data_IF_648624567324
#
_entry.id   IF_648624567324
#
_cell.length_a   1.000
_cell.length_b   1.000
_cell.length_c   1.000
_cell.angle_alpha   90.00
_cell.angle_beta   90.00
_cell.angle_gamma   90.00
#
_symmetry.space_group_name_H-M   'P 1'
#
loop_
_entity.id
_entity.type
_entity.pdbx_description
1 polymer ?
#
# COMPACT_ATOMS: atom_id res chain seq x y z
N UNK A 1 85.87 6.97 -5.92
CA UNK A 1 84.68 5.77 -6.44
C UNK A 1 83.65 7.09 -5.76
N UNK A 2 82.73 7.28 -6.64
CA UNK A 2 81.83 8.26 -6.49
C UNK A 2 80.40 8.01 -6.70
N UNK A 3 79.78 7.41 -5.17
CA UNK A 3 78.91 6.94 -5.66
C UNK A 3 77.62 8.06 -6.12
N UNK A 4 76.49 8.12 -6.83
CA UNK A 4 75.57 8.32 -7.48
C UNK A 4 74.58 8.07 -6.85
N UNK A 5 73.75 8.40 -5.82
CA UNK A 5 72.67 8.44 -5.21
C UNK A 5 71.47 8.93 -6.29
N UNK A 6 70.34 7.89 -6.60
CA UNK A 6 69.17 8.28 -7.71
C UNK A 6 68.20 8.82 -6.96
N UNK A 7 67.41 10.04 -6.68
CA UNK A 7 66.38 9.93 -6.04
C UNK A 7 65.12 9.98 -6.90
N UNK A 8 64.27 9.00 -6.82
CA UNK A 8 63.06 8.14 -7.35
C UNK A 8 62.01 9.24 -6.48
N UNK A 9 61.17 9.85 -7.23
CA UNK A 9 60.13 10.80 -7.00
C UNK A 9 58.93 10.05 -7.00
N UNK A 10 58.53 9.25 -6.27
CA UNK A 10 57.14 8.57 -6.61
C UNK A 10 55.73 9.80 -6.84
N UNK A 11 55.19 10.04 -7.57
CA UNK A 11 54.52 10.97 -7.55
C UNK A 11 52.92 10.66 -7.19
N UNK A 12 52.14 10.18 -6.16
CA UNK A 12 50.85 9.57 -5.83
C UNK A 12 49.93 10.84 -6.74
N UNK A 13 49.71 10.11 -8.07
CA UNK A 13 47.91 10.54 -8.76
C UNK A 13 47.25 10.22 -7.70
N UNK A 14 46.96 11.10 -6.93
CA UNK A 14 45.46 11.30 -6.15
C UNK A 14 44.10 11.40 -7.18
N UNK A 15 43.71 9.96 -7.93
CA UNK A 15 42.13 10.35 -8.64
C UNK A 15 41.40 10.83 -7.60
N UNK A 16 40.50 12.02 -7.52
CA UNK A 16 39.60 12.54 -6.90
C UNK A 16 38.75 12.25 -7.94
N UNK A 17 37.94 10.91 -7.79
CA UNK A 17 36.76 10.98 -8.36
C UNK A 17 35.47 11.88 -7.40
N UNK A 18 35.46 13.10 -8.48
CA UNK A 18 34.33 13.74 -8.15
C UNK A 18 33.13 13.08 -8.35
N UNK A 19 32.73 12.23 -6.99
CA UNK A 19 30.88 11.61 -7.58
C UNK A 19 30.13 12.61 -7.77
N UNK A 20 30.20 12.82 -8.78
CA UNK A 20 28.95 13.60 -9.07
C UNK A 20 27.72 13.26 -8.48
N UNK A 21 26.82 14.21 -7.68
CA UNK A 21 26.30 13.73 -6.49
C UNK A 21 24.93 14.13 -7.77
N UNK A 22 24.44 12.96 -8.19
CA UNK A 22 23.18 12.64 -9.08
C UNK A 22 22.30 13.44 -8.35
N UNK A 23 21.65 14.79 -9.42
CA UNK A 23 20.95 15.73 -8.83
C UNK A 23 19.54 15.23 -9.39
N UNK A 24 18.67 14.91 -8.44
CA UNK A 24 17.02 14.62 -8.85
C UNK A 24 16.40 14.96 -9.96
N UNK A 25 16.60 14.28 -10.97
CA UNK A 25 15.48 14.78 -12.06
C UNK A 25 14.10 14.95 -11.81
N UNK A 26 13.75 15.92 -11.31
CA UNK A 26 12.92 16.47 -10.90
C UNK A 26 11.45 16.89 -12.30
N UNK A 27 12.05 17.57 -13.26
CA UNK A 27 11.96 17.62 -14.51
C UNK A 27 10.89 16.11 -15.16
N UNK A 28 12.09 15.44 -14.97
CA UNK A 28 11.07 13.99 -15.09
C UNK A 28 10.09 13.60 -14.85
N UNK A 29 10.47 13.59 -13.11
CA UNK A 29 8.80 13.31 -11.92
C UNK A 29 8.06 14.09 -12.85
N UNK A 30 8.02 15.50 -13.07
CA UNK A 30 6.85 16.20 -13.01
C UNK A 30 5.95 15.45 -14.26
N UNK A 31 6.94 14.87 -15.42
CA UNK A 31 6.34 14.89 -16.74
C UNK A 31 5.76 13.68 -16.55
N UNK A 32 6.23 12.76 -15.34
CA UNK A 32 5.73 11.44 -15.66
C UNK A 32 4.58 11.48 -14.48
N UNK A 33 4.43 12.28 -13.61
CA UNK A 33 3.30 12.80 -12.84
C UNK A 33 1.97 13.29 -13.64
N UNK A 34 2.31 14.59 -14.30
CA UNK A 34 1.51 14.71 -15.83
C UNK A 34 0.81 14.05 -16.11
N UNK A 35 1.39 12.86 -17.14
CA UNK A 35 1.21 11.84 -17.95
C UNK A 35 0.54 11.06 -16.95
N UNK A 36 0.11 10.79 -15.87
CA UNK A 36 -0.94 9.97 -15.00
C UNK A 36 -1.65 11.18 -14.65
N UNK A 37 -1.49 12.00 -14.57
CA UNK A 37 -2.75 13.29 -14.42
C UNK A 37 -3.54 13.33 -15.88
N UNK A 38 -3.26 13.41 -17.06
CA UNK A 38 -3.69 13.70 -17.77
C UNK A 38 -4.29 12.53 -18.67
N UNK A 39 -3.91 11.20 -18.26
CA UNK A 39 -4.41 9.61 -19.21
C UNK A 39 -5.34 9.61 -17.81
N UNK A 40 -5.77 10.24 -16.68
CA UNK A 40 -6.64 9.61 -15.29
C UNK A 40 -5.99 8.55 -15.03
N UNK A 41 -4.63 8.47 -14.89
CA UNK A 41 -4.01 7.03 -14.17
C UNK A 41 -4.12 7.03 -13.18
N UNK A 42 -4.04 7.99 -12.38
CA UNK A 42 -3.96 8.20 -10.62
C UNK A 42 -4.31 9.41 -9.88
N UNK A 43 -4.94 9.63 -9.17
CA UNK A 43 -4.47 10.85 -8.46
C UNK A 43 -4.23 10.45 -6.97
N UNK A 44 -2.98 11.21 -6.30
CA UNK A 44 -2.42 11.43 -5.08
C UNK A 44 -1.17 11.97 -4.85
N UNK A 45 -0.57 11.62 -3.87
CA UNK A 45 0.35 12.47 -3.27
C UNK A 45 1.98 11.59 -3.30
N UNK A 46 2.72 12.16 -3.72
CA UNK A 46 4.06 12.23 -3.47
C UNK A 46 5.05 12.90 -2.47
N UNK A 47 5.64 11.96 -2.18
CA UNK A 47 6.97 13.31 -0.75
C UNK A 47 8.11 12.52 -1.24
N UNK A 48 9.27 12.88 -1.72
CA UNK A 48 10.64 12.08 -1.71
C UNK A 48 11.03 12.80 -0.54
N UNK A 49 11.77 12.56 0.41
CA UNK A 49 13.00 12.72 1.50
C UNK A 49 14.30 12.25 1.36
N UNK A 50 15.18 12.96 1.59
CA UNK A 50 16.39 12.58 2.01
C UNK A 50 17.24 13.06 2.96
N UNK A 51 18.31 12.72 3.99
CA UNK A 51 18.82 13.55 4.72
C UNK A 51 17.98 14.45 5.75
N UNK A 52 16.32 13.85 6.33
CA UNK A 52 15.70 14.84 6.76
C UNK A 52 15.23 15.84 6.38
N UNK A 53 15.19 15.81 4.85
CA UNK A 53 15.06 16.95 4.18
C UNK A 53 13.75 16.41 3.07
N UNK A 54 12.63 17.06 2.55
CA UNK A 54 12.16 16.86 1.47
C UNK A 54 12.81 17.26 0.64
N UNK A 55 13.05 16.37 -0.15
CA UNK A 55 13.54 17.14 -2.09
C UNK A 55 12.91 16.93 -2.79
N UNK A 56 11.65 16.39 -2.62
CA UNK A 56 10.14 16.64 -3.85
C UNK A 56 9.01 16.03 -3.20
N UNK A 57 8.01 16.93 -3.83
CA UNK A 57 6.56 16.25 -3.16
C UNK A 57 5.92 17.15 -4.84
N UNK A 58 4.63 16.21 -4.55
CA UNK A 58 4.36 16.28 -6.10
C UNK A 58 2.84 16.16 -5.49
N UNK A 59 1.50 16.20 -6.07
CA UNK A 59 -0.23 15.94 -5.69
C UNK A 59 -0.62 16.34 -7.09
N UNK A 60 -1.47 15.04 -7.47
CA UNK A 60 -2.54 15.23 -8.57
C UNK A 60 -3.61 14.79 -8.82
N UNK A 61 -4.56 15.10 -9.20
CA UNK A 61 -5.88 14.77 -9.28
C UNK A 61 -6.86 15.98 -7.98
N UNK A 62 -7.73 15.09 -7.79
CA UNK A 62 -8.62 15.90 -6.65
C UNK A 62 -9.01 15.31 -5.21
N UNK A 63 -8.74 15.70 -4.27
CA UNK A 63 -8.85 15.45 -2.96
C UNK A 63 -10.71 15.37 -2.91
N UNK A 64 -11.16 16.23 -3.66
CA UNK A 64 -12.89 16.32 -3.57
C UNK A 64 -13.30 16.85 -5.53
N UNK A 65 -13.74 15.80 -6.08
CA UNK A 65 -14.48 16.00 -7.22
C UNK A 65 -16.09 15.28 -7.55
N UNK A 66 -16.76 16.38 -7.61
CA UNK A 66 -18.68 16.25 -8.20
C UNK A 66 -18.62 17.10 -9.09
N UNK A 67 -20.10 17.18 -8.97
CA UNK A 67 -20.70 18.59 -10.24
C UNK A 67 -20.70 20.18 -9.23
N UNK A 68 -20.44 19.72 -8.00
CA UNK A 68 -20.21 21.03 -7.19
C UNK A 68 -19.23 21.76 -7.06
N UNK A 69 -18.03 20.77 -6.62
CA UNK A 69 -16.47 21.41 -6.16
C UNK A 69 -15.51 20.45 -6.89
N UNK A 70 -14.85 20.96 -7.10
CA UNK A 70 -13.71 20.74 -7.61
C UNK A 70 -12.60 21.26 -6.78
N UNK A 71 -11.46 20.56 -5.76
CA UNK A 71 -11.19 20.71 -4.79
C UNK A 71 -9.60 19.87 -5.26
N UNK A 72 -8.89 20.42 -5.44
CA UNK A 72 -7.00 19.87 -6.02
C UNK A 72 -6.80 19.10 -4.72
N UNK A 73 -5.76 17.92 -4.96
CA UNK A 73 -4.84 17.54 -4.36
C UNK A 73 -3.83 18.19 -3.76
N UNK A 74 -2.98 18.48 -2.67
CA UNK A 74 -2.27 19.06 -2.13
C UNK A 74 -0.81 18.21 -1.65
N UNK A 75 0.04 18.79 -1.42
CA UNK A 75 1.39 17.79 -0.43
C UNK A 75 0.38 17.93 1.02
N UNK A 76 -0.40 18.82 1.67
CA UNK A 76 -1.12 18.63 2.75
C UNK A 76 -2.42 18.05 2.82
N UNK A 77 -2.79 17.04 1.60
CA UNK A 77 -4.06 16.15 1.26
C UNK A 77 -4.34 15.16 2.63
N UNK A 78 -5.10 14.56 3.45
CA UNK A 78 -4.85 13.61 4.42
C UNK A 78 -5.57 12.39 4.11
N UNK A 79 -5.16 11.25 3.59
CA UNK A 79 -5.28 10.05 3.16
C UNK A 79 -5.63 8.82 4.47
N UNK A 80 -6.40 7.86 3.97
CA UNK A 80 -6.28 6.47 4.67
C UNK A 80 -5.00 5.77 4.57
N UNK A 81 -4.01 5.30 4.90
CA UNK A 81 -3.02 4.89 4.80
C UNK A 81 -2.93 3.35 4.86
N UNK A 82 -3.81 2.90 5.61
CA UNK A 82 -4.74 1.38 5.35
C UNK A 82 -3.42 0.55 6.15
N UNK A 83 -2.84 -0.37 5.69
CA UNK A 83 -2.05 -1.49 6.37
C UNK A 83 -0.67 -0.62 6.43
N UNK A 84 0.44 0.61 6.42
CA UNK A 84 1.06 1.30 7.04
C UNK A 84 0.61 1.49 8.64
N UNK A 85 -0.58 1.29 8.83
CA UNK A 85 -0.61 1.68 10.49
C UNK A 85 -0.07 0.59 11.31
N UNK A 86 -0.21 -0.61 10.31
CA UNK A 86 0.49 -1.84 10.52
C UNK A 86 2.13 -1.44 11.66
N UNK A 87 2.74 -0.65 10.90
CA UNK A 87 4.46 -0.19 11.14
C UNK A 87 4.12 0.77 12.50
N UNK A 88 2.96 1.21 12.67
CA UNK A 88 2.97 2.45 13.52
C UNK A 88 2.72 1.16 14.80
N UNK A 89 2.00 0.27 14.84
CA UNK A 89 1.31 -0.11 15.87
C UNK A 89 2.62 -1.15 16.64
N UNK A 90 3.16 -1.71 15.82
CA UNK A 90 4.36 -2.59 16.21
C UNK A 90 5.30 -1.48 16.44
N UNK A 91 5.66 -0.65 16.66
CA UNK A 91 6.55 0.97 17.02
C UNK A 91 5.94 1.05 18.50
N UNK A 92 4.71 1.05 18.75
CA UNK A 92 4.11 1.19 20.01
C UNK A 92 3.85 -0.06 20.58
N UNK A 93 4.03 -1.14 20.23
CA UNK A 93 4.01 -2.41 20.73
C UNK A 93 5.85 -2.66 21.32
N UNK A 94 6.76 -2.36 20.87
CA UNK A 94 8.24 -2.44 20.91
C UNK A 94 8.34 -1.76 21.72
N UNK A 95 7.67 -0.20 21.99
CA UNK A 95 8.14 0.20 22.98
C UNK A 95 7.51 0.26 24.30
N UNK A 96 6.55 -0.61 24.38
CA UNK A 96 5.85 -1.46 25.69
C UNK A 96 6.65 -2.37 26.28
N UNK A 97 7.07 -2.99 25.03
CA UNK A 97 8.17 -4.00 25.58
C UNK A 97 9.69 -3.54 26.16
N UNK A 98 10.30 -2.36 25.38
CA UNK A 98 11.58 -1.87 26.13
C UNK A 98 10.80 -1.29 27.29
N UNK A 99 9.96 -0.71 27.87
CA UNK A 99 9.56 -0.24 29.06
C UNK A 99 9.19 -1.33 30.30
N UNK A 100 9.35 -2.62 29.51
CA UNK A 100 9.44 -4.01 30.22
C UNK A 100 8.02 -4.17 30.30
N UNK A 101 6.85 -3.40 30.41
CA UNK A 101 5.14 -3.91 30.33
C UNK A 101 4.71 -5.12 29.46
N UNK A 102 5.55 -5.40 28.49
CA UNK A 102 5.15 -6.81 27.72
C UNK A 102 6.40 -7.00 27.29
N UNK A 103 6.13 -8.59 26.65
CA UNK A 103 7.19 -9.48 26.52
C UNK A 103 6.97 -9.64 25.43
N UNK A 104 7.73 -10.19 24.22
CA UNK A 104 7.76 -10.71 22.51
C UNK A 104 7.21 -12.27 22.74
N UNK A 105 7.39 -12.48 23.72
CA UNK A 105 7.28 -14.13 24.47
C UNK A 105 6.04 -14.22 24.96
N UNK A 106 5.60 -13.25 25.23
CA UNK A 106 4.37 -13.20 26.01
C UNK A 106 3.16 -14.08 25.43
N UNK A 107 2.15 -14.71 25.54
CA UNK A 107 1.39 -15.56 25.43
C UNK A 107 0.24 -14.61 25.12
N UNK A 108 -0.62 -14.73 23.92
CA UNK A 108 -1.65 -13.97 23.76
C UNK A 108 -3.15 -14.22 24.99
N UNK A 109 -3.19 -15.25 25.38
CA UNK A 109 -3.67 -15.59 26.38
C UNK A 109 -3.95 -14.81 28.02
N UNK A 110 -2.86 -14.21 28.20
CA UNK A 110 -2.34 -13.25 29.10
C UNK A 110 -3.68 -12.09 28.97
N UNK A 111 -4.17 -11.92 27.20
CA UNK A 111 -4.96 -10.75 27.51
C UNK A 111 -6.48 -11.44 26.78
N UNK A 112 -6.63 -12.80 25.78
CA UNK A 112 -7.89 -12.78 25.13
C UNK A 112 -7.35 -14.32 25.45
N UNK A 113 -7.38 -15.07 26.47
CA UNK A 113 -8.08 -16.80 26.76
C UNK A 113 -8.74 -16.90 25.76
N UNK A 114 -10.05 -16.20 25.20
CA UNK A 114 -10.81 -17.01 24.29
C UNK A 114 -10.69 -16.82 23.16
N UNK A 115 -9.29 -16.40 22.69
CA UNK A 115 -9.03 -16.67 21.14
C UNK A 115 -8.32 -18.09 20.98
N UNK A 116 -8.61 -18.56 19.84
CA UNK A 116 -8.21 -20.36 20.03
C UNK A 116 -6.75 -19.92 19.79
N UNK A 117 -6.25 -21.27 20.62
CA UNK A 117 -4.42 -21.16 20.67
C UNK A 117 -3.97 -19.85 21.59
N UNK A 118 -4.52 -19.02 21.95
CA UNK A 118 -4.33 -18.19 23.00
C UNK A 118 -2.91 -18.30 23.42
N UNK A 119 -2.89 -19.26 23.88
CA UNK A 119 -1.50 -19.72 24.81
C UNK A 119 -0.53 -20.53 24.71
N UNK A 120 -0.84 -20.68 22.96
CA UNK A 120 0.20 -21.10 21.82
C UNK A 120 0.86 -19.64 21.02
N UNK A 121 0.46 -18.68 21.28
CA UNK A 121 0.52 -17.86 20.28
C UNK A 121 0.86 -16.38 20.86
N UNK A 122 2.54 -15.88 20.39
CA UNK A 122 2.78 -15.20 21.09
C UNK A 122 2.88 -13.61 20.37
N UNK A 123 3.61 -12.87 21.17
CA UNK A 123 3.17 -11.15 20.48
C UNK A 123 4.21 -11.22 19.36
N UNK A 124 5.21 -11.76 19.45
CA UNK A 124 6.30 -11.82 18.03
C UNK A 124 5.49 -12.33 16.99
N UNK A 125 4.64 -13.48 16.89
CA UNK A 125 3.87 -14.53 16.20
C UNK A 125 2.55 -13.10 15.44
N UNK A 126 2.45 -12.31 15.77
CA UNK A 126 1.10 -11.75 16.04
C UNK A 126 1.67 -10.83 15.16
N UNK A 127 3.07 -10.07 15.66
CA UNK A 127 3.36 -8.90 14.79
C UNK A 127 4.19 -9.18 13.19
N UNK A 128 4.44 -10.88 13.21
CA UNK A 128 5.44 -11.15 11.89
C UNK A 128 4.52 -12.58 11.18
N UNK A 129 2.87 -12.07 11.14
CA UNK A 129 1.56 -12.49 11.03
C UNK A 129 1.90 -14.08 10.69
N UNK A 130 2.27 -15.07 11.79
CA UNK A 130 2.32 -16.45 11.63
C UNK A 130 2.03 -16.58 12.85
N UNK A 131 0.84 -16.16 13.36
CA UNK A 131 -0.12 -16.43 14.49
C UNK A 131 -0.79 -17.64 14.26
N UNK A 132 -1.36 -17.53 13.34
CA UNK A 132 -2.68 -18.38 12.54
C UNK A 132 -3.70 -17.98 13.13
N UNK A 133 -4.09 -17.08 13.58
CA UNK A 133 -5.31 -16.06 13.54
C UNK A 133 -5.82 -15.74 12.49
N UNK A 134 -7.19 -16.25 11.94
CA UNK A 134 -7.59 -16.30 10.76
C UNK A 134 -8.01 -14.62 10.50
N UNK A 135 -8.17 -14.24 9.34
CA UNK A 135 -8.09 -12.68 8.83
C UNK A 135 -10.04 -12.62 8.34
N UNK A 136 -10.57 -12.19 9.26
CA UNK A 136 -12.17 -12.18 9.28
C UNK A 136 -12.49 -11.95 8.02
N UNK A 137 -11.71 -10.39 7.80
CA UNK A 137 -11.93 -9.32 6.56
C UNK A 137 -12.29 -10.79 4.80
N UNK A 138 -11.62 -12.02 5.07
CA UNK A 138 -11.24 -12.32 4.04
C UNK A 138 -12.55 -13.66 4.05
N UNK A 139 -13.65 -13.76 5.25
CA UNK A 139 -14.70 -14.59 5.63
C UNK A 139 -15.89 -13.56 4.94
N UNK A 140 -16.31 -13.69 3.71
CA UNK A 140 -17.67 -13.19 3.45
C UNK A 140 -19.30 -13.42 3.62
N UNK A 141 -19.09 -14.91 4.53
CA UNK A 141 -20.05 -15.32 5.42
C UNK A 141 -20.24 -14.53 6.77
N UNK A 142 -19.28 -14.25 7.16
CA UNK A 142 -19.35 -13.70 8.49
C UNK A 142 -19.09 -11.67 8.45
N UNK A 143 -18.73 -11.54 7.71
CA UNK A 143 -18.13 -10.10 7.02
C UNK A 143 -19.37 -9.52 6.05
N UNK A 144 -20.03 -8.68 6.11
CA UNK A 144 -20.84 -8.01 5.41
C UNK A 144 -20.25 -6.41 5.06
N UNK A 145 -20.01 -6.16 4.36
CA UNK A 145 -19.23 -4.49 3.78
C UNK A 145 -20.36 -4.05 4.03
N UNK A 146 -20.08 -2.40 4.52
CA UNK A 146 -20.91 -1.55 4.73
C UNK A 146 -21.62 -1.64 6.23
N UNK A 147 -21.55 -2.43 7.47
CA UNK A 147 -21.99 -2.53 8.53
C UNK A 147 -20.66 -1.79 9.53
N UNK A 148 -21.14 -1.21 10.18
CA UNK A 148 -20.12 -0.74 11.12
C UNK A 148 -19.87 -1.63 12.50
N UNK A 149 -18.60 -2.22 12.68
CA UNK A 149 -18.37 -2.99 13.43
C UNK A 149 -17.75 -2.59 14.97
N UNK A 150 -18.44 -2.95 15.73
CA UNK A 150 -17.98 -2.72 16.98
C UNK A 150 -16.36 -3.24 17.52
N UNK A 151 -15.67 -2.89 18.23
CA UNK A 151 -14.27 -3.17 18.97
C UNK A 151 -15.00 -5.02 19.48
N UNK A 152 -15.95 -4.97 19.99
CA UNK A 152 -16.25 -6.24 20.91
C UNK A 152 -16.94 -7.40 19.47
N UNK A 153 -17.70 -6.23 18.89
CA UNK A 153 -18.48 -7.06 17.53
C UNK A 153 -16.94 -8.26 17.11
N UNK A 154 -15.89 -7.22 16.67
CA UNK A 154 -14.90 -7.59 16.11
C UNK A 154 -14.25 -8.82 17.04
N UNK A 155 -13.99 -8.58 18.14
CA UNK A 155 -13.23 -9.90 19.03
C UNK A 155 -13.99 -10.91 18.77
N UNK A 156 -15.34 -10.79 18.84
CA UNK A 156 -16.44 -12.27 18.74
C UNK A 156 -16.26 -12.27 17.22
N UNK A 157 -15.72 -12.24 16.53
CA UNK A 157 -15.81 -12.94 15.10
C UNK A 157 -14.56 -13.41 15.19
N UNK A 158 -13.38 -12.65 15.72
CA UNK A 158 -11.92 -13.32 15.71
C UNK A 158 -12.31 -14.73 16.96
N UNK A 159 -12.68 -14.77 17.79
CA UNK A 159 -12.92 -15.91 18.55
C UNK A 159 -13.14 -17.01 17.88
N UNK A 160 -15.00 -16.68 17.39
CA UNK A 160 -15.22 -17.65 16.89
C UNK A 160 -14.78 -18.33 15.72
N UNK A 161 -13.66 -17.41 14.81
CA UNK A 161 -13.22 -17.36 13.77
C UNK A 161 -12.37 -19.24 13.70
N UNK A 162 -11.84 -20.37 13.46
CA UNK A 162 -10.80 -21.01 13.16
C UNK A 162 -9.74 -20.94 13.19
N UNK A 163 -8.79 -21.45 13.46
CA UNK A 163 -7.47 -20.81 13.25
C UNK A 163 -6.98 -21.42 11.59
N UNK A 164 -5.97 -21.24 11.55
CA UNK A 164 -5.64 -20.76 9.91
C UNK A 164 -4.65 -22.42 9.82
N UNK A 165 -3.89 -22.06 10.72
CA UNK A 165 -2.82 -23.12 11.06
C UNK A 165 -2.26 -22.96 12.70
N UNK A 166 -1.40 -23.80 13.32
CA UNK A 166 -0.69 -23.69 14.30
C UNK A 166 0.33 -22.71 14.34
N UNK A 167 0.54 -22.24 15.31
CA UNK A 167 1.34 -21.44 15.71
C UNK A 167 2.66 -21.06 14.95
N UNK A 168 3.41 -20.32 14.41
CA UNK A 168 4.44 -19.97 13.48
C UNK A 168 5.13 -21.56 12.69
N UNK A 169 4.24 -21.79 12.60
CA UNK A 169 4.06 -23.02 10.91
C UNK A 169 4.19 -22.64 9.39
N UNK A 170 3.31 -21.11 9.43
CA UNK A 170 3.50 -20.72 8.30
C UNK A 170 3.23 -19.14 8.83
N UNK A 171 3.52 -18.76 7.38
CA UNK A 171 3.18 -17.35 7.49
C UNK A 171 1.51 -16.75 6.65
N UNK A 172 0.93 -16.11 6.92
CA UNK A 172 -0.85 -15.51 6.83
C UNK A 172 -1.01 -14.54 7.21
N UNK A 173 -0.93 -13.52 6.65
CA UNK A 173 -1.42 -12.21 6.62
C UNK A 173 -2.49 -11.68 7.64
N UNK A 174 -2.65 -11.59 8.43
CA UNK A 174 -4.30 -11.30 9.54
C UNK A 174 -4.17 -9.54 10.03
N UNK A 175 -5.38 -9.09 9.21
CA UNK A 175 -5.92 -8.00 10.17
C UNK A 175 -6.40 -8.42 11.48
N UNK A 176 -6.84 -9.47 11.69
CA UNK A 176 -6.95 -9.58 12.99
C UNK A 176 -6.35 -9.60 14.13
N UNK A 177 -5.20 -10.28 13.77
CA UNK A 177 -3.95 -10.21 14.95
C UNK A 177 -3.63 -8.76 15.22
N UNK A 178 -3.14 -7.70 14.00
CA UNK A 178 -2.87 -6.37 14.22
C UNK A 178 -4.43 -5.80 15.02
N UNK A 179 -5.53 -6.01 15.03
CA UNK A 179 -6.33 -5.77 15.72
C UNK A 179 -6.58 -6.08 17.15
N UNK A 180 -5.86 -7.60 17.71
CA UNK A 180 -5.70 -7.60 18.72
C UNK A 180 -4.14 -6.69 19.54
N UNK A 181 -3.72 -6.46 19.08
CA UNK A 181 -2.18 -5.58 19.21
C UNK A 181 -3.26 -4.58 19.59
N UNK A 182 -3.25 -3.49 19.09
CA UNK A 182 -4.59 -2.46 19.37
C UNK A 182 -4.96 -2.68 20.49
N UNK A 183 -5.93 -3.59 20.49
CA UNK A 183 -6.61 -4.22 21.62
C UNK A 183 -5.52 -4.31 23.05
N UNK A 184 -4.72 -4.99 22.87
CA UNK A 184 -3.65 -5.11 23.96
C UNK A 184 -2.78 -3.55 24.59
N UNK A 185 -2.76 -3.02 23.54
CA UNK A 185 -1.68 -1.78 23.14
C UNK A 185 -2.92 -0.88 24.04
N UNK A 186 -4.02 -0.21 24.34
CA UNK A 186 -4.99 -0.07 24.86
C UNK A 186 -5.53 -0.46 25.92
N UNK A 187 -5.23 -2.05 26.84
CA UNK A 187 -5.18 -2.48 27.69
C UNK A 187 -3.94 -1.55 28.85
N UNK A 188 -2.87 -2.47 28.14
CA UNK A 188 -1.82 -1.88 29.15
C UNK A 188 -1.21 -0.18 29.20
N UNK A 189 -1.89 0.88 28.36
CA UNK A 189 -1.46 2.14 28.65
C UNK A 189 -2.95 2.66 29.02
N UNK A 190 -3.95 2.19 29.63
CA UNK A 190 -5.47 2.25 29.69
C UNK A 190 -5.90 4.06 29.12
N UNK A 191 -5.47 3.84 27.92
CA UNK A 191 -5.42 4.84 26.66
C UNK A 191 -5.97 4.19 25.86
N UNK A 192 -6.87 5.60 24.97
CA UNK A 192 -7.61 4.92 23.84
C UNK A 192 -6.33 4.92 22.43
N UNK A 193 -6.27 4.27 21.71
CA UNK A 193 -5.45 4.16 20.80
C UNK A 193 -4.81 5.37 20.06
N UNK A 194 -5.81 6.16 19.55
CA UNK A 194 -5.38 7.64 19.40
C UNK A 194 -4.55 8.40 20.43
N UNK A 195 -5.24 8.26 21.42
CA UNK A 195 -4.13 8.80 22.64
C UNK A 195 -2.45 8.22 23.01
N UNK A 196 -2.99 7.09 22.89
CA UNK A 196 -1.46 6.28 22.75
C UNK A 196 -0.68 6.70 21.51
N UNK A 197 -1.34 6.69 20.41
CA UNK A 197 -0.36 7.35 19.22
C UNK A 197 0.12 8.66 19.09
N UNK A 198 -0.70 9.90 19.88
CA UNK A 198 -0.52 10.93 19.98
C UNK A 198 1.00 11.07 20.77
N UNK A 199 0.39 10.72 21.92
CA UNK A 199 1.92 10.73 23.03
C UNK A 199 3.19 9.84 22.70
N UNK A 200 2.64 8.56 21.91
CA UNK A 200 3.89 7.99 21.82
C UNK A 200 4.79 7.75 20.47
N UNK A 201 4.21 8.58 19.41
CA UNK A 201 4.59 8.99 18.36
C UNK A 201 4.50 10.34 17.77
N UNK A 202 3.47 10.59 17.74
CA UNK A 202 2.75 12.33 17.62
C UNK A 202 3.85 13.44 17.83
N UNK A 203 3.31 13.79 18.87
CA UNK A 203 4.27 14.21 20.04
C UNK A 203 5.85 14.31 20.36
N UNK A 204 6.06 12.86 19.66
CA UNK A 204 7.53 13.28 19.82
C UNK A 204 8.51 13.34 18.70
N UNK A 205 7.87 12.99 17.33
CA UNK A 205 8.79 13.46 16.31
C UNK A 205 7.53 14.97 15.64
N UNK A 206 6.56 15.41 16.27
CA UNK A 206 6.28 16.36 15.62
C UNK A 206 5.20 15.86 14.47
N UNK A 207 4.67 14.95 14.44
CA UNK A 207 3.59 14.22 13.08
C UNK A 207 2.18 15.21 13.61
N UNK A 208 1.63 16.57 12.71
CA UNK A 208 0.31 17.22 12.77
C UNK A 208 -0.86 16.44 12.04
N UNK A 209 -0.57 15.69 10.81
CA UNK A 209 -1.71 15.13 10.15
C UNK A 209 -1.95 13.40 10.33
N UNK A 210 -1.53 13.30 11.11
CA UNK A 210 -1.75 11.74 11.84
C UNK A 210 -2.54 11.58 12.63
N UNK A 211 -3.02 10.60 12.61
CA UNK A 211 -4.48 10.11 13.48
C UNK A 211 -5.86 8.95 12.96
N UNK A 212 -6.17 8.94 14.20
CA UNK A 212 -7.43 7.14 13.86
C UNK A 212 -8.48 8.12 12.61
N UNK A 213 -8.58 7.02 11.72
CA UNK A 213 -9.33 6.97 11.19
C UNK A 213 -11.26 6.72 11.95
N UNK A 214 -11.98 7.95 11.76
CA UNK A 214 -13.17 8.12 12.15
C UNK A 214 -14.43 7.96 11.79
N UNK A 215 -14.91 6.93 11.39
CA UNK A 215 -16.03 6.82 10.33
C UNK A 215 -15.74 7.56 9.08
N UNK A 216 -16.63 8.19 8.45
CA UNK A 216 -16.91 8.67 6.81
C UNK A 216 -15.59 9.87 6.51
N UNK A 217 -14.74 9.62 5.67
CA UNK A 217 -14.28 10.73 5.30
C UNK A 217 -14.87 12.14 5.46
N UNK A 218 -13.75 12.69 6.27
CA UNK A 218 -13.89 14.51 6.53
C UNK A 218 -13.23 15.43 5.59
N UNK A 219 -13.45 15.73 4.45
CA UNK A 219 -13.49 16.78 3.63
C UNK A 219 -13.00 18.24 4.24
N UNK A 220 -13.82 18.85 5.46
CA UNK A 220 -13.48 19.90 6.22
C UNK A 220 -12.12 19.54 6.44
N UNK A 221 -11.73 18.43 6.97
CA UNK A 221 -10.20 18.05 7.33
C UNK A 221 -9.50 18.29 6.32
N UNK A 222 -9.49 18.16 5.07
CA UNK A 222 -8.73 18.40 4.37
C UNK A 222 -8.30 16.46 3.83
N UNK A 223 -9.34 15.71 4.24
CA UNK A 223 -9.09 14.18 3.65
C UNK A 223 -9.60 13.96 2.36
N UNK A 224 -8.76 12.78 1.68
CA UNK A 224 -8.99 12.89 0.07
C UNK A 224 -10.28 11.68 0.09
N UNK A 225 -11.34 12.07 -0.72
CA UNK A 225 -12.73 11.50 -1.08
C UNK A 225 -11.81 10.39 -1.63
N UNK A 226 -12.06 9.15 -2.15
CA UNK A 226 -11.92 7.84 -2.97
C UNK A 226 -12.86 8.18 -4.29
N UNK A 227 -12.37 7.41 -5.31
CA UNK A 227 -12.55 7.60 -6.59
C UNK A 227 -12.50 6.09 -7.91
N UNK A 228 -13.31 5.99 -8.25
CA UNK A 228 -12.99 5.25 -9.48
C UNK A 228 -13.22 5.85 -10.93
N UNK A 229 -12.11 5.62 -11.45
CA UNK A 229 -11.92 5.89 -13.04
C UNK A 229 -13.21 5.14 -14.10
N UNK A 230 -14.01 6.10 -14.34
CA UNK A 230 -14.97 5.72 -15.05
C UNK A 230 -14.90 5.29 -16.78
N UNK A 231 -13.79 5.82 -17.24
CA UNK A 231 -13.11 6.16 -18.59
C UNK A 231 -13.45 7.18 -18.90
N UNK A 232 -14.42 8.06 -18.70
CA UNK A 232 -14.48 9.51 -19.08
C UNK A 232 -14.19 10.53 -17.95
N UNK A 233 -14.42 9.84 -17.31
CA UNK A 233 -14.21 11.06 -15.85
C UNK A 233 -13.96 9.80 -14.19
N UNK A 234 -13.93 10.89 -13.35
CA UNK A 234 -14.28 10.39 -11.80
C UNK A 234 -15.39 10.01 -11.30
N UNK A 235 -15.72 8.87 -10.65
CA UNK A 235 -17.07 8.73 -10.06
C UNK A 235 -16.67 8.33 -8.18
N UNK A 236 -16.66 9.07 -6.98
CA UNK A 236 -16.72 8.47 -6.09
C UNK A 236 -17.01 7.16 -5.62
N UNK A 237 -16.66 6.68 -5.30
CA UNK A 237 -16.63 5.56 -4.47
C UNK A 237 -16.76 5.49 -2.82
N UNK A 238 -17.80 4.71 -2.65
CA UNK A 238 -18.32 4.83 -1.23
C UNK A 238 -17.23 3.93 -0.47
N UNK A 239 -16.48 3.96 0.50
CA UNK A 239 -16.04 2.54 1.05
C UNK A 239 -17.13 1.49 1.36
N UNK A 240 -16.95 0.59 1.09
CA UNK A 240 -17.50 -0.20 1.86
C UNK A 240 -17.35 -1.10 2.44
N UNK A 241 -16.12 -0.77 3.22
CA UNK A 241 -15.98 -1.38 4.52
C UNK A 241 -15.48 -0.04 5.54
N UNK A 242 -15.87 -0.16 6.88
CA UNK A 242 -15.99 0.17 7.88
C UNK A 242 -14.43 -0.18 8.20
N UNK A 243 -13.49 0.96 9.02
CA UNK A 243 -12.12 0.27 9.09
C UNK A 243 -12.20 -0.64 10.06
N UNK A 244 -11.92 -2.10 9.70
CA UNK A 244 -11.72 -2.88 10.78
C UNK A 244 -10.60 -2.49 11.93
N UNK A 245 -11.04 -2.05 12.61
CA UNK A 245 -9.48 -2.06 13.86
C UNK A 245 -9.45 -0.50 13.95
N UNK A 246 -7.69 -0.06 13.83
CA UNK A 246 -7.06 0.81 14.49
C UNK A 246 -6.57 0.76 13.03
N UNK A 247 -7.26 2.15 12.06
CA UNK A 247 -6.65 2.97 10.82
C UNK A 247 -6.35 4.38 10.68
N UNK A 248 -5.23 4.41 10.49
CA UNK A 248 -4.19 5.57 10.26
C UNK A 248 -5.23 6.32 9.31
N UNK A 249 -5.25 7.88 9.15
CA UNK A 249 -5.07 8.39 8.28
C UNK A 249 -3.59 9.35 8.67
N UNK A 250 -3.43 9.87 7.25
CA UNK A 250 -2.32 10.68 7.28
C UNK A 250 -1.46 11.29 5.86
N UNK A 251 -0.44 12.25 5.98
CA UNK A 251 0.23 12.62 4.63
C UNK A 251 1.42 11.68 4.55
N UNK A 252 1.76 11.85 3.13
CA UNK A 252 3.06 11.69 2.59
C UNK A 252 4.33 11.69 3.15
N UNK A 253 4.04 13.10 3.77
CA UNK A 253 5.05 14.23 4.36
C UNK A 253 5.08 13.49 6.15
N UNK A 254 4.18 13.31 6.47
CA UNK A 254 3.99 12.62 8.18
C UNK A 254 4.78 11.75 7.98
N UNK A 255 4.11 10.61 7.01
CA UNK A 255 4.54 9.15 6.82
C UNK A 255 6.08 8.59 6.79
N UNK A 256 6.82 10.16 5.85
CA UNK A 256 8.28 10.26 5.60
C UNK A 256 9.09 10.09 6.83
N UNK A 257 8.74 11.66 7.25
CA UNK A 257 8.92 11.77 8.63
C UNK A 257 9.49 10.89 9.72
N UNK A 258 7.84 9.86 9.77
CA UNK A 258 7.64 8.84 10.88
C UNK A 258 9.11 7.83 10.84
N UNK A 259 9.27 7.12 9.50
CA UNK A 259 10.00 6.26 9.05
C UNK A 259 11.52 6.61 8.81
N UNK A 260 11.95 7.46 8.86
CA UNK A 260 13.48 8.54 9.17
C UNK A 260 13.32 8.47 10.43
N UNK A 261 12.40 9.13 11.24
CA UNK A 261 12.28 9.06 13.16
C UNK A 261 12.84 7.35 13.89
N UNK A 262 12.26 6.91 12.95
CA UNK A 262 12.26 5.27 13.28
C UNK A 262 13.62 4.82 13.22
N UNK A 263 13.92 4.78 12.04
CA UNK A 263 15.42 4.48 11.85
C UNK A 263 16.34 5.15 12.31
N UNK A 264 16.18 6.98 12.82
CA UNK A 264 16.92 7.65 13.35
C UNK A 264 17.32 7.21 14.86
N UNK A 265 16.53 6.37 15.56
CA UNK A 265 16.70 6.04 16.87
C UNK A 265 15.24 6.76 17.62
N UNK A 266 14.76 7.19 17.39
CA UNK A 266 13.88 8.62 18.27
C UNK A 266 12.44 7.93 18.60
N UNK A 267 12.36 6.77 18.51
CA UNK A 267 11.07 5.79 18.53
C UNK A 267 10.93 4.92 19.31
N UNK A 268 12.23 4.42 19.31
CA UNK A 268 12.32 2.79 19.75
C UNK A 268 14.50 2.75 19.46
N UNK A 269 14.59 1.79 20.45
CA UNK A 269 16.10 1.30 20.33
C UNK A 269 16.45 0.93 18.88
N UNK A 270 18.00 0.64 18.54
CA UNK A 270 18.17 -0.11 17.84
C UNK A 270 18.22 -1.32 17.80
N UNK A 271 17.79 -2.33 18.50
CA UNK A 271 17.55 -3.60 19.01
C UNK A 271 16.04 -3.89 18.68
N UNK A 272 15.44 -2.59 18.75
CA UNK A 272 13.95 -3.23 18.42
C UNK A 272 13.86 -2.83 16.85
N UNK A 273 14.60 -1.90 16.44
CA UNK A 273 14.65 -1.42 14.80
C UNK A 273 15.12 -2.67 14.08
N UNK A 274 16.66 -3.41 14.80
CA UNK A 274 17.18 -4.78 14.23
C UNK A 274 15.83 -5.95 14.33
N UNK A 275 14.86 -5.82 15.19
CA UNK A 275 14.12 -6.71 15.22
C UNK A 275 12.68 -6.63 14.29
N UNK A 276 12.22 -5.31 14.24
CA UNK A 276 11.72 -5.20 12.99
C UNK A 276 12.07 -5.62 11.72
N UNK A 277 13.42 -5.17 11.59
CA UNK A 277 14.37 -5.60 9.93
C UNK A 277 14.60 -7.02 9.87
N UNK A 278 13.97 -7.93 11.00
CA UNK A 278 14.72 -9.26 10.74
C UNK A 278 13.10 -10.00 9.64
N UNK A 279 13.81 -9.92 8.59
CA UNK A 279 12.64 -10.86 8.11
C UNK A 279 12.74 -12.24 8.09
N UNK A 280 10.93 -12.76 8.11
CA UNK A 280 11.29 -14.32 7.96
C UNK A 280 10.07 -14.33 7.02
N UNK A 281 9.92 -15.33 5.91
CA UNK A 281 9.22 -15.40 4.57
C UNK A 281 8.91 -13.92 4.53
N UNK A 282 9.65 -12.92 4.46
CA UNK A 282 9.65 -11.64 3.34
C UNK A 282 8.75 -10.75 4.63
N UNK A 283 7.94 -11.08 5.89
CA UNK A 283 7.46 -10.69 6.94
C UNK A 283 8.73 -10.08 8.70
N UNK A 284 8.63 -9.07 8.46
CA UNK A 284 9.59 -8.84 10.07
C UNK A 284 8.19 -8.08 10.62
N UNK A 285 8.11 -7.30 11.72
CA UNK A 285 7.98 -7.00 12.90
C UNK A 285 6.83 -5.63 12.11
N UNK A 286 5.83 -6.16 11.30
CA UNK A 286 4.89 -4.84 11.23
C UNK A 286 5.70 -4.00 9.89
N UNK A 287 6.85 -4.62 9.12
CA UNK A 287 7.81 -4.02 8.04
C UNK A 287 7.81 -5.46 7.36
N UNK A 288 8.53 -4.90 6.08
CA UNK A 288 7.87 -5.53 4.90
C UNK A 288 9.62 -4.97 3.74
N UNK A 289 10.42 -5.82 3.16
CA UNK A 289 11.00 -5.09 2.27
C UNK A 289 10.96 -5.16 1.28
N UNK A 290 11.31 -4.26 0.04
CA UNK A 290 11.26 -4.14 -1.13
C UNK A 290 13.03 -4.33 -1.63
N UNK A 291 12.77 -4.42 -3.16
CA UNK A 291 13.91 -4.63 -3.83
C UNK A 291 13.89 -3.42 -5.00
N UNK A 292 14.25 -1.84 -5.06
CA UNK A 292 14.12 -1.43 -5.84
C UNK A 292 15.84 -1.01 -6.20
N UNK A 293 16.12 -0.81 -7.92
CA UNK A 293 17.36 -0.21 -8.63
C UNK A 293 18.54 -1.00 -7.75
N UNK A 294 18.61 -2.52 -7.65
CA UNK A 294 19.06 -3.19 -6.73
C UNK A 294 19.79 -3.02 -5.24
N UNK A 295 18.91 -2.36 -4.87
CA UNK A 295 18.61 -1.85 -3.15
C UNK A 295 17.55 -2.38 -2.17
N UNK A 296 18.34 -2.64 -1.07
CA UNK A 296 16.87 -2.94 -0.10
C UNK A 296 16.18 -1.90 0.83
N UNK A 297 15.14 -1.59 0.30
CA UNK A 297 14.40 -1.07 0.80
C UNK A 297 13.23 -1.36 2.13
N UNK A 298 12.80 -0.72 3.36
CA UNK A 298 12.12 -1.29 4.35
C UNK A 298 11.34 -0.46 4.46
N UNK A 299 9.63 -1.12 5.08
CA UNK A 299 8.49 0.26 5.23
C UNK A 299 7.63 -1.44 4.52
N UNK A 300 6.64 -0.31 4.33
CA UNK A 300 5.29 -1.30 4.25
C UNK A 300 4.56 -0.94 2.98
N UNK A 301 2.73 -1.48 2.88
CA UNK A 301 2.15 -1.12 1.87
C UNK A 301 0.90 -1.01 2.78
N UNK A 302 -0.39 -0.37 1.86
CA UNK A 302 -1.68 0.55 2.37
C UNK A 302 -2.75 -0.41 1.20
N UNK A 303 -3.80 -0.82 1.19
CA UNK A 303 -4.55 -0.67 0.20
C UNK A 303 -6.36 -0.78 0.74
N UNK A 304 -6.91 -0.31 -0.02
CA UNK A 304 -8.52 -0.80 0.29
C UNK A 304 -8.87 -0.48 -1.28
N UNK A 305 -10.25 -0.54 -1.67
CA UNK A 305 -10.58 -0.83 -2.80
C UNK A 305 -9.95 0.00 -3.70
N UNK A 306 -10.28 1.29 -3.37
CA UNK A 306 -9.80 2.44 -4.36
C UNK A 306 -8.75 3.00 -4.32
N UNK A 307 -8.40 2.97 -3.06
CA UNK A 307 -6.76 3.52 -2.43
C UNK A 307 -5.95 2.83 -2.19
N UNK A 308 -5.05 3.77 -2.14
CA UNK A 308 -3.59 2.62 -1.62
C UNK A 308 -2.58 3.60 -0.98
N UNK A 309 -1.17 3.14 -0.46
CA UNK A 309 -0.28 4.03 0.28
C UNK A 309 1.12 3.23 -0.05
N UNK A 310 2.30 3.88 -0.18
CA UNK A 310 3.18 2.96 -0.26
C UNK A 310 4.45 3.65 0.44
N UNK A 311 5.04 2.95 1.65
CA UNK A 311 6.21 3.61 2.26
C UNK A 311 7.47 3.45 1.87
N UNK A 312 8.88 3.53 1.52
CA UNK A 312 9.76 3.04 1.58
C UNK A 312 11.22 3.46 2.13
N UNK A 313 11.64 2.89 2.70
CA UNK A 313 13.01 3.74 3.36
C UNK A 313 13.97 3.13 3.03
N UNK A 314 15.25 3.60 2.62
CA UNK A 314 16.32 2.89 2.01
C UNK A 314 17.53 3.42 3.34
N UNK A 315 17.97 2.55 4.18
CA UNK A 315 18.68 3.48 5.60
C UNK A 315 20.19 4.20 5.05
N UNK A 316 21.11 3.44 4.07
CA UNK A 316 22.10 3.57 3.79
C UNK A 316 22.16 5.17 3.25
N UNK A 317 21.69 5.57 2.37
CA UNK A 317 21.34 7.02 2.22
C UNK A 317 20.09 7.84 2.62
N UNK A 318 19.00 6.85 3.86
CA UNK A 318 18.62 8.16 4.57
C UNK A 318 17.40 8.19 3.17
N UNK A 319 17.09 7.70 2.50
CA UNK A 319 15.76 8.21 1.54
C UNK A 319 14.68 7.54 1.60
N UNK A 320 13.60 8.52 1.66
CA UNK A 320 12.25 8.07 1.78
C UNK A 320 11.16 7.95 0.73
N UNK A 321 10.61 6.69 0.12
CA UNK A 321 9.88 7.63 -0.82
C UNK A 321 8.13 6.91 -0.21
N UNK A 322 7.34 8.49 0.13
CA UNK A 322 6.30 8.07 0.34
C UNK A 322 4.86 8.83 -0.55
N UNK A 323 4.51 7.49 -0.56
CA UNK A 323 2.99 7.43 -1.56
C UNK A 323 1.53 7.36 -1.07
N UNK A 324 0.55 8.45 -1.35
CA UNK A 324 -0.39 7.76 -1.46
C UNK A 324 -1.30 8.14 -2.33
N UNK A 325 -2.49 7.35 -2.72
CA UNK A 325 -3.26 7.51 -4.04
C UNK A 325 -5.04 7.35 -3.25
N UNK A 326 -5.57 8.14 -4.17
CA UNK A 326 -7.10 7.77 -3.46
C UNK A 326 -7.87 7.88 -4.92
N UNK A 327 -7.76 7.13 -5.71
CA UNK A 327 -8.05 6.78 -6.91
C UNK A 327 -6.70 5.56 -7.56
N UNK A 328 -7.17 4.59 -7.56
CA UNK A 328 -5.92 3.33 -7.65
C UNK A 328 -6.51 2.44 -9.55
N UNK A 329 -5.86 3.58 -9.79
CA UNK A 329 -6.08 3.18 -12.24
C UNK A 329 -4.72 2.13 -12.08
N UNK A 330 -3.97 3.36 -12.16
CA UNK A 330 -2.24 2.53 -12.12
C UNK A 330 -1.64 1.87 -11.14
N UNK A 331 -1.19 0.74 -11.35
CA UNK A 331 -0.83 0.24 -9.67
C UNK A 331 0.18 1.03 -9.26
N UNK A 332 0.15 1.06 -8.32
CA UNK A 332 1.21 1.76 -6.95
C UNK A 332 2.58 1.25 -7.19
N UNK A 333 2.82 0.28 -6.98
CA UNK A 333 4.14 -0.72 -7.41
C UNK A 333 4.87 0.04 -8.10
N UNK A 334 3.95 0.21 -9.47
CA UNK A 334 4.77 0.62 -11.30
C UNK A 334 4.81 2.20 -10.94
N UNK A 335 3.75 3.13 -10.20
CA UNK A 335 4.65 4.26 -9.26
C UNK A 335 5.50 4.75 -9.25
N UNK A 336 5.68 3.74 -7.85
CA UNK A 336 6.90 3.90 -6.93
C UNK A 336 8.12 3.47 -7.59
N UNK A 337 7.99 2.58 -8.34
CA UNK A 337 8.74 1.76 -9.30
C UNK A 337 9.43 2.80 -10.24
N UNK A 338 8.95 3.91 -11.02
CA UNK A 338 9.49 4.38 -11.80
C UNK A 338 9.80 5.72 -11.34
N UNK A 339 9.43 6.42 -10.08
CA UNK A 339 9.49 7.47 -8.98
C UNK A 339 11.46 7.13 -8.51
N UNK A 340 11.47 5.95 -8.41
CA UNK A 340 12.78 5.30 -8.44
C UNK A 340 13.87 5.09 -8.53
N UNK A 341 13.45 4.27 -10.14
CA UNK A 341 13.94 4.57 -11.08
C UNK A 341 14.75 6.16 -11.79
N UNK A 342 13.75 7.12 -11.72
CA UNK A 342 14.08 8.35 -12.17
C UNK A 342 14.45 8.84 -10.99
N UNK A 343 15.35 8.79 -9.36
CA UNK A 343 15.40 9.37 -8.06
C UNK A 343 17.24 8.48 -8.32
N UNK A 344 17.28 7.29 -9.01
CA UNK A 344 18.69 6.58 -9.70
C UNK A 344 18.80 6.56 -10.53
N UNK A 345 18.47 7.56 -11.51
CA UNK A 345 18.99 7.72 -12.93
C UNK A 345 19.30 6.45 -13.81
N UNK A 346 18.18 5.63 -13.73
CA UNK A 346 17.78 4.21 -14.24
C UNK A 346 17.48 4.41 -15.88
N UNK A 347 17.48 3.87 -16.19
CA UNK A 347 16.47 3.23 -17.77
C UNK A 347 15.06 4.06 -17.50
N UNK A 348 13.84 5.03 -17.90
CA UNK A 348 12.90 4.76 -17.14
C UNK A 348 11.87 5.36 -18.26
N UNK A 349 11.02 4.93 -19.00
CA UNK A 349 10.45 5.68 -20.24
C UNK A 349 9.05 5.66 -19.58
N UNK A 350 8.88 7.06 -19.74
CA UNK A 350 7.12 7.11 -19.30
C UNK A 350 6.75 6.69 -19.89
N UNK A 351 5.03 5.57 -19.67
CA UNK A 351 4.09 5.06 -19.98
C UNK A 351 3.82 5.99 -21.29
N UNK A 352 2.85 5.56 -22.21
CA UNK A 352 2.29 6.59 -23.36
C UNK A 352 0.79 6.38 -22.75
N UNK A 353 0.63 5.59 -22.06
CA UNK A 353 -1.14 5.16 -21.79
C UNK A 353 -1.69 5.17 -22.78
N UNK A 354 -1.11 4.41 -23.89
CA UNK A 354 -2.20 4.63 -25.54
C UNK A 354 -3.68 4.25 -25.00
N UNK A 355 -5.10 4.64 -25.78
CA UNK A 355 -6.10 3.55 -25.76
C UNK A 355 -6.62 3.99 -26.83
N UNK A 356 -7.37 3.21 -27.99
CA UNK A 356 -8.24 3.74 -28.68
C UNK A 356 -9.63 3.83 -28.30
N UNK A 357 -10.60 4.47 -28.90
CA UNK A 357 -11.73 4.59 -28.91
C UNK A 357 -12.70 3.37 -29.78
N UNK A 358 -13.50 2.77 -28.85
CA UNK A 358 -13.93 1.67 -29.39
C UNK A 358 -15.50 2.02 -30.01
N UNK A 359 -16.57 1.56 -30.86
CA UNK A 359 -17.77 2.26 -31.00
C UNK A 359 -18.70 1.63 -30.18
N UNK A 360 -19.89 2.11 -29.83
CA UNK A 360 -20.44 1.21 -28.74
C UNK A 360 -21.38 0.33 -28.97
N UNK A 361 -21.46 -0.20 -30.25
CA UNK A 361 -22.01 -1.40 -31.17
C UNK A 361 -20.78 -2.46 -31.22
N UNK A 362 -19.61 -2.24 -31.07
CA UNK A 362 -18.97 -3.28 -30.95
C UNK A 362 -18.49 -3.87 -29.45
N UNK A 363 -18.48 -2.73 -28.51
CA UNK A 363 -18.57 -3.11 -27.09
C UNK A 363 -19.34 -3.79 -27.09
N UNK A 364 -21.00 -3.75 -27.46
CA UNK A 364 -22.19 -4.30 -27.06
C UNK A 364 -21.72 -6.03 -26.94
N UNK A 365 -20.98 -6.33 -28.03
CA UNK A 365 -21.04 -7.95 -28.90
C UNK A 365 -20.27 -8.75 -27.30
N UNK A 366 -19.61 -7.74 -26.24
CA UNK A 366 -18.96 -8.20 -25.51
C UNK A 366 -19.34 -8.11 -24.01
N UNK A 367 -20.76 -7.81 -24.16
CA UNK A 367 -21.66 -7.70 -23.00
C UNK A 367 -22.24 -8.94 -22.73
N UNK A 368 -22.02 -9.26 -21.37
CA UNK A 368 -22.58 -10.40 -20.60
C UNK A 368 -21.80 -11.18 -19.70
N UNK A 369 -22.27 -11.94 -19.41
CA UNK A 369 -21.69 -13.09 -18.17
C UNK A 369 -20.86 -14.03 -18.58
N UNK A 370 -19.45 -14.05 -17.96
CA UNK A 370 -18.61 -15.35 -18.99
C UNK A 370 -18.22 -15.87 -17.77
N UNK A 371 -17.90 -17.59 -17.78
CA UNK A 371 -17.74 -18.33 -16.81
C UNK A 371 -16.87 -19.41 -17.65
N UNK A 372 -15.99 -20.20 -16.31
CA UNK A 372 -15.32 -21.35 -17.02
C UNK A 372 -15.24 -21.95 -15.47
N UNK A 373 -15.82 -23.84 -16.00
CA UNK A 373 -15.81 -24.41 -14.60
C UNK A 373 -14.45 -24.96 -13.95
N UNK A 374 -13.52 -24.81 -14.21
CA UNK A 374 -12.15 -24.69 -13.81
C UNK A 374 -11.55 -23.31 -12.72
N UNK A 375 -12.34 -22.43 -13.17
CA UNK A 375 -12.52 -21.01 -12.19
C UNK A 375 -13.27 -20.34 -11.32
N UNK A 376 -12.98 -19.97 -10.29
CA UNK A 376 -14.24 -19.72 -9.31
C UNK A 376 -15.15 -18.87 -9.16
N UNK A 377 -14.54 -18.28 -10.24
CA UNK A 377 -15.55 -17.00 -10.38
C UNK A 377 -16.00 -16.64 -12.04
N UNK A 378 -17.27 -16.18 -11.68
CA UNK A 378 -17.88 -15.57 -12.88
C UNK A 378 -17.26 -14.02 -12.78
N UNK A 379 -17.13 -13.79 -14.57
CA UNK A 379 -16.89 -12.31 -14.72
C UNK A 379 -18.29 -11.83 -15.48
N UNK A 380 -18.54 -10.47 -14.87
CA UNK A 380 -19.76 -10.06 -15.95
C UNK A 380 -18.71 -8.95 -16.61
N UNK A 381 -19.22 -8.91 -17.83
CA UNK A 381 -19.01 -7.45 -18.79
C UNK A 381 -20.33 -7.28 -19.04
N UNK A 382 -20.08 -5.38 -18.52
CA UNK A 382 -21.05 -4.81 -18.72
C UNK A 382 -20.84 -3.48 -19.57
N UNK A 383 -21.23 -2.46 -19.92
CA UNK A 383 -20.93 -1.32 -20.66
C UNK A 383 -21.51 -0.03 -20.20
N UNK A 384 -20.98 0.91 -20.08
CA UNK A 384 -21.53 2.42 -19.86
C UNK A 384 -21.13 3.37 -20.95
N UNK A 385 -21.65 3.97 -21.85
CA UNK A 385 -21.22 4.92 -22.55
C UNK A 385 -20.31 3.93 -23.79
N UNK A 386 -18.92 4.72 -24.02
CA UNK A 386 -17.92 3.82 -25.16
C UNK A 386 -17.02 3.25 -24.23
N UNK A 387 -17.69 2.74 -22.95
CA UNK A 387 -16.23 2.23 -21.59
C UNK A 387 -17.45 0.72 -21.47
N UNK A 388 -15.71 -0.31 -21.45
CA UNK A 388 -16.80 -1.79 -21.07
C UNK A 388 -16.19 -1.60 -19.51
N UNK A 389 -16.48 -2.23 -18.71
CA UNK A 389 -16.61 -2.46 -17.02
C UNK A 389 -16.43 -4.24 -16.79
N UNK A 390 -15.38 -4.35 -16.29
CA UNK A 390 -15.38 -6.06 -15.95
C UNK A 390 -15.45 -6.03 -14.58
N UNK A 391 -16.67 -6.90 -13.59
CA UNK A 391 -16.44 -7.22 -12.26
C UNK A 391 -16.59 -8.78 -11.88
N UNK A 392 -15.48 -8.98 -11.41
CA UNK A 392 -15.13 -10.31 -10.99
C UNK A 392 -16.35 -11.24 -9.85
N UNK A 393 -17.35 -12.10 -10.03
CA UNK A 393 -18.08 -11.93 -8.73
C UNK A 393 -18.85 -11.12 -8.44
N UNK A 394 -18.26 -10.79 -7.58
CA UNK A 394 -19.42 -10.05 -5.98
C UNK A 394 -18.72 -8.74 -6.27
N UNK A 395 -16.90 -8.33 -6.13
CA UNK A 395 -16.10 -7.68 -6.22
C UNK A 395 -16.63 -5.91 -6.92
N UNK A 396 -16.23 -4.93 -6.66
CA UNK A 396 -16.49 -3.66 -7.62
C UNK A 396 -16.16 -3.98 -8.82
N UNK A 397 -16.93 -3.33 -10.03
CA UNK A 397 -16.87 -3.64 -11.43
C UNK A 397 -15.67 -2.37 -11.66
N UNK A 398 -14.90 -2.61 -12.60
CA UNK A 398 -13.06 -1.93 -12.94
C UNK A 398 -13.37 -1.15 -14.70
N UNK A 399 -13.41 -0.25 -14.66
CA UNK A 399 -13.12 0.30 -16.41
C UNK A 399 -12.27 -0.78 -17.14
N UNK A 400 -12.17 -1.11 -18.41
CA UNK A 400 -11.40 -1.49 -19.20
C UNK A 400 -10.75 -0.64 -20.11
N UNK A 401 -9.72 -0.80 -20.26
CA UNK A 401 -8.50 0.05 -21.39
C UNK A 401 -8.64 -0.49 -23.02
N UNK A 402 -9.73 -0.10 -23.76
CA UNK A 402 -9.11 -0.56 -24.90
C UNK A 402 -7.60 -0.61 -25.60
N UNK A 403 -7.06 -1.57 -26.30
CA UNK A 403 -5.93 -1.29 -27.05
C UNK A 403 -5.95 -1.82 -28.18
N UNK A 404 -6.74 -2.81 -28.30
CA UNK A 404 -7.21 -3.34 -29.67
C UNK A 404 -8.96 -2.38 -29.86
N UNK A 405 -9.36 -3.35 -30.66
CA UNK A 405 -10.88 -3.54 -30.95
C UNK A 405 -11.81 -4.47 -30.15
N UNK A 406 -10.74 -5.73 -30.20
CA UNK A 406 -11.01 -6.51 -29.72
C UNK A 406 -10.55 -7.12 -27.95
N UNK A 407 -9.37 -6.38 -27.54
CA UNK A 407 -8.53 -5.94 -27.01
C UNK A 407 -8.43 -5.06 -25.71
N UNK A 408 -8.68 -4.93 -24.52
CA UNK A 408 -8.77 -4.63 -23.45
C UNK A 408 -7.64 -4.95 -22.14
N UNK A 409 -7.26 -4.19 -20.98
CA UNK A 409 -6.64 -3.92 -20.24
C UNK A 409 -7.06 -3.48 -19.23
N UNK A 410 -6.27 -4.38 -17.86
CA UNK A 410 -6.78 -3.41 -16.67
C UNK A 410 -5.39 -3.22 -16.11
N UNK A 411 -4.98 -2.32 -14.70
CA UNK A 411 -4.16 -2.56 -14.34
C UNK A 411 -2.72 -2.02 -14.73
N UNK A 412 -2.47 -1.18 -15.74
CA UNK A 412 -1.01 -1.38 -16.75
C UNK A 412 -1.01 -2.40 -17.79
N UNK A 413 -1.66 -3.24 -18.10
CA UNK A 413 -1.72 -4.45 -18.62
C UNK A 413 -1.11 -5.85 -17.73
N UNK A 414 -1.76 -5.95 -16.49
CA UNK A 414 -1.49 -6.61 -15.74
C UNK A 414 -2.35 -7.84 -15.75
N UNK A 415 -3.56 -7.30 -16.71
CA UNK A 415 -5.04 -8.16 -16.91
C UNK A 415 -4.93 -7.96 -18.42
N UNK A 416 -5.18 -8.50 -18.92
CA UNK A 416 -5.32 -8.98 -20.71
C UNK A 416 -6.64 -9.35 -21.10
N UNK A 417 -8.06 -8.49 -21.29
CA UNK A 417 -8.92 -9.33 -22.03
C UNK A 417 -8.75 -9.19 -23.32
N UNK A 418 -9.16 -10.38 -23.69
CA UNK A 418 -8.91 -10.92 -25.58
C UNK A 418 -10.62 -11.06 -25.95
N UNK A 419 -11.19 -10.73 -26.18
CA UNK A 419 -12.42 -10.62 -26.72
C UNK A 419 -12.46 -11.66 -28.46
N UNK A 420 -13.70 -12.49 -28.44
CA UNK A 420 -13.97 -13.10 -29.85
C UNK A 420 -15.39 -13.34 -29.80
N UNK A 421 -15.95 -12.84 -30.10
CA UNK A 421 -17.27 -12.48 -30.27
C UNK A 421 -18.24 -13.30 -31.24
N UNK A 422 -17.06 -13.89 -32.11
CA UNK A 422 -17.89 -14.75 -32.69
C UNK A 422 -18.02 -16.39 -32.27
N UNK A 423 -17.33 -16.69 -31.35
CA UNK A 423 -17.33 -17.47 -30.48
C UNK A 423 -17.52 -17.90 -29.25
N UNK A 424 -17.95 -16.66 -28.83
CA UNK A 424 -18.93 -16.25 -27.74
C UNK A 424 -17.65 -16.22 -26.49
N UNK A 425 -16.13 -16.00 -26.41
CA UNK A 425 -15.22 -16.24 -25.81
C UNK A 425 -14.70 -15.13 -25.42
N UNK A 426 -14.17 -15.03 -23.95
CA UNK A 426 -12.88 -13.86 -23.37
C UNK A 426 -11.60 -14.85 -23.25
N UNK A 427 -10.69 -14.45 -23.64
CA UNK A 427 -9.63 -14.79 -22.70
C UNK A 427 -8.69 -14.02 -21.67
N UNK A 428 -8.90 -14.62 -20.58
CA UNK A 428 -8.16 -13.40 -19.47
C UNK A 428 -7.01 -13.64 -19.47
N UNK A 429 -5.62 -12.96 -19.59
CA UNK A 429 -4.54 -13.72 -19.26
C UNK A 429 -4.00 -12.51 -18.59
N UNK A 430 -3.49 -13.20 -17.65
CA UNK A 430 -2.50 -12.71 -16.39
C UNK A 430 -1.05 -13.47 -15.76
N UNK A 431 -0.22 -12.88 -15.99
CA UNK A 431 1.35 -13.59 -15.12
C UNK A 431 1.36 -14.87 -16.40
N UNK A 432 1.54 -14.25 -17.65
CA UNK A 432 1.98 -15.59 -18.70
C UNK A 432 0.62 -16.62 -18.53
N UNK A 433 -0.31 -16.61 -18.01
CA UNK A 433 -0.71 -17.77 -18.36
C UNK A 433 -2.74 -16.95 -18.60
N UNK A 434 -3.12 -17.84 -19.89
CA UNK A 434 -4.25 -17.75 -20.39
C UNK A 434 -5.08 -18.55 -20.09
N UNK A 435 -6.39 -18.08 -19.67
CA UNK A 435 -7.52 -18.66 -19.13
C UNK A 435 -8.86 -18.40 -20.32
N UNK A 436 -9.56 -19.11 -20.66
CA UNK A 436 -10.71 -19.12 -21.95
C UNK A 436 -12.09 -19.38 -20.97
N UNK A 437 -12.76 -18.02 -21.05
CA UNK A 437 -13.89 -18.15 -20.55
C UNK A 437 -15.38 -18.46 -21.57
N UNK A 438 -16.36 -18.51 -21.71
CA UNK A 438 -17.01 -18.69 -22.56
C UNK A 438 -18.62 -17.91 -21.80
N UNK A 439 -18.87 -17.28 -22.63
CA UNK A 439 -20.42 -16.50 -22.66
C UNK A 439 -21.53 -17.60 -22.05
N UNK A 440 -22.21 -16.73 -21.26
CA UNK A 440 -23.48 -17.57 -20.91
C UNK A 440 -24.31 -17.60 -21.72
N UNK A 441 -25.01 -18.44 -21.76
CA UNK A 441 -26.72 -17.86 -22.83
C UNK A 441 -27.75 -17.00 -22.15
#
# INVERSE_FOLDING_TARGET
>A
MKIKILFATLLTLFLFTTGYAQTLDKAKLDLFFERLAEKKKAMGSLTIAKDDKVVYTRAIGYAQVDATAKKPLTAASRFRIASITKTFTAVMILQLVEEGKLKLTDTLDKFFPQVPNARKITIRQILSHRSGIPNVRRDQATWKPGAPVTKDEMLALIVKGAPEFEPDTKNSYSNSGYFLLGLILEKLTGKSYDQALEERINSKIGLKDTYIATGHIDVNKGEALTYINTGSDWKQSFETHPSIGFQLISTPGDMAKFIQSLFDLKLISQDSVNQMKTMRDDEGLGMVTFTFAGKTFYGNTGGGDNYGSWLAYQPEEKLVVAYTTNAKVHPVKDIVTGVIDIYYGKPFEIPAFQTIAVSPEVLDQYVGVYSNPEAPKKWTITRDGGTLFVQPGSENAAALEATAQDKFQLFGGRLVFEFDAAKNQMILKRGGRSIVFTKEK
#
